data_IF_883331411477
#
_entry.id   IF_883331411477
#
_cell.length_a   1.000
_cell.length_b   1.000
_cell.length_c   1.000
_cell.angle_alpha   90.00
_cell.angle_beta   90.00
_cell.angle_gamma   90.00
#
_symmetry.space_group_name_H-M   'P 1'
#
loop_
_entity.id
_entity.type
_entity.pdbx_description
1 polymer ?
#
# COMPACT_ATOMS: atom_id res chain seq x y z
N UNK A 1 -1.28 14.73 15.64
CA UNK A 1 -2.65 15.50 15.24
C UNK A 1 -2.72 15.69 13.40
N UNK A 2 -3.02 14.87 12.63
CA UNK A 2 -2.94 15.14 11.35
C UNK A 2 -3.27 16.34 11.25
N UNK A 3 -3.27 17.59 10.48
CA UNK A 3 -3.22 18.12 9.65
C UNK A 3 -4.06 18.26 8.38
N UNK A 4 -5.14 18.63 8.45
CA UNK A 4 -6.15 18.10 7.35
C UNK A 4 -5.81 19.36 6.44
N UNK A 5 -5.81 20.52 7.08
CA UNK A 5 -5.59 22.35 6.49
C UNK A 5 -4.59 22.34 5.84
N UNK A 6 -3.57 21.59 6.35
CA UNK A 6 -1.89 22.17 5.61
C UNK A 6 -2.54 20.97 4.35
N UNK A 7 -2.77 19.91 4.43
CA UNK A 7 -2.89 19.21 3.79
C UNK A 7 -3.29 19.30 2.56
N UNK A 8 -4.91 19.54 2.72
CA UNK A 8 -5.90 20.07 1.55
C UNK A 8 -5.14 21.80 1.02
N UNK A 9 -4.52 22.88 1.77
CA UNK A 9 -3.74 23.57 1.14
C UNK A 9 -2.34 22.90 0.08
N UNK A 10 -1.72 21.69 0.89
CA UNK A 10 -0.88 21.64 0.06
C UNK A 10 -1.51 20.98 -1.43
N UNK A 11 -2.73 20.04 -1.15
CA UNK A 11 -3.03 19.20 -2.23
C UNK A 11 -3.52 20.21 -3.58
N UNK A 12 -3.36 21.22 -3.32
CA UNK A 12 -3.13 22.37 -4.69
C UNK A 12 -2.44 22.58 -5.79
N UNK A 13 -1.35 21.45 -5.48
CA UNK A 13 -0.04 21.58 -5.91
C UNK A 13 0.26 20.49 -6.86
N UNK A 14 -0.32 19.92 -7.32
CA UNK A 14 -0.23 18.93 -8.31
C UNK A 14 0.39 17.16 -7.97
N UNK A 15 1.34 17.16 -6.66
CA UNK A 15 1.81 15.71 -6.57
C UNK A 15 2.07 14.93 -5.37
N UNK A 16 1.21 15.29 -4.25
CA UNK A 16 1.00 14.50 -3.19
C UNK A 16 0.25 12.46 -3.27
N UNK A 17 1.37 12.11 -3.21
CA UNK A 17 1.00 10.81 -3.24
C UNK A 17 0.04 9.91 -2.26
N UNK A 18 -0.77 9.22 -2.83
CA UNK A 18 -1.95 8.64 -1.97
C UNK A 18 -1.07 7.68 -1.19
N UNK A 19 -0.05 6.56 -1.88
CA UNK A 19 0.39 5.47 -1.34
C UNK A 19 1.76 6.01 -1.21
N UNK A 20 2.17 6.18 -0.07
CA UNK A 20 3.87 7.22 -0.02
C UNK A 20 4.88 6.17 0.15
N UNK A 21 5.19 4.93 0.46
CA UNK A 21 6.32 3.74 0.16
C UNK A 21 5.83 3.00 -0.18
N UNK A 22 6.37 1.69 -0.57
CA UNK A 22 6.23 0.38 -0.40
C UNK A 22 6.31 -0.22 0.71
N UNK A 23 6.71 0.08 1.96
CA UNK A 23 6.06 -0.21 3.26
C UNK A 23 4.89 0.72 4.09
N UNK A 24 4.57 1.79 2.93
CA UNK A 24 2.76 1.95 3.22
C UNK A 24 2.05 1.08 3.24
N UNK A 25 1.94 -0.28 3.76
CA UNK A 25 1.03 -1.02 4.05
C UNK A 25 1.28 -2.08 5.32
N UNK A 26 -0.13 -3.07 5.51
CA UNK A 26 0.27 -3.52 6.86
C UNK A 26 1.67 -4.95 6.89
N UNK A 27 2.19 -4.77 7.94
CA UNK A 27 2.73 -5.50 8.12
C UNK A 27 3.33 -6.93 7.51
N UNK A 28 1.86 -7.33 8.04
CA UNK A 28 2.08 -8.88 7.90
C UNK A 28 2.15 -9.57 6.00
N UNK A 29 1.73 -8.23 5.63
CA UNK A 29 2.05 -8.37 3.79
C UNK A 29 3.10 -8.88 3.41
N UNK A 30 4.31 -8.34 4.47
CA UNK A 30 5.48 -8.28 3.87
C UNK A 30 6.68 -9.46 4.52
N UNK A 31 6.14 -10.20 5.81
CA UNK A 31 6.28 -11.89 6.06
C UNK A 31 5.94 -12.67 5.40
N UNK A 32 4.61 -12.19 4.75
CA UNK A 32 4.00 -13.07 3.90
C UNK A 32 4.88 -13.80 2.32
N UNK A 33 4.79 -11.68 1.89
CA UNK A 33 5.71 -11.96 0.55
C UNK A 33 7.13 -12.73 1.07
N UNK A 34 7.77 -12.66 1.82
CA UNK A 34 9.12 -13.66 2.39
C UNK A 34 8.36 -15.53 2.33
N UNK A 35 7.61 -15.24 3.10
CA UNK A 35 7.20 -16.55 2.85
C UNK A 35 6.68 -17.60 1.78
N UNK A 36 6.30 -16.64 0.82
CA UNK A 36 5.60 -17.27 -0.12
C UNK A 36 6.54 -17.01 -1.44
N UNK A 37 8.18 -16.22 -1.06
CA UNK A 37 8.99 -16.19 -1.93
C UNK A 37 9.77 -17.22 -1.80
N UNK A 38 10.09 -17.71 -0.60
CA UNK A 38 11.25 -18.64 -0.02
C UNK A 38 10.02 -20.24 -0.57
N UNK A 39 9.03 -20.94 -0.28
CA UNK A 39 8.10 -21.87 -0.14
C UNK A 39 7.61 -21.97 -1.41
N UNK A 40 7.01 -20.90 -2.17
CA UNK A 40 5.99 -21.10 -3.46
C UNK A 40 5.98 -19.97 -4.55
N UNK A 41 7.91 -19.74 -4.83
CA UNK A 41 7.99 -18.57 -5.97
C UNK A 41 7.35 -18.86 -7.25
N UNK A 42 6.63 -20.12 -7.54
CA UNK A 42 6.29 -20.03 -9.43
C UNK A 42 4.91 -20.10 -8.93
N UNK A 43 4.11 -19.70 -7.84
CA UNK A 43 2.64 -19.88 -7.77
C UNK A 43 2.28 -18.80 -7.70
N UNK A 44 1.27 -18.83 -9.30
CA UNK A 44 0.46 -17.51 -9.95
C UNK A 44 -0.70 -17.84 -9.44
N UNK A 45 -1.40 -16.23 -8.80
CA UNK A 45 -2.46 -16.09 -7.93
C UNK A 45 -3.27 -14.58 -8.64
N UNK A 46 -4.36 -14.61 -8.64
CA UNK A 46 -5.36 -13.53 -8.66
C UNK A 46 -6.05 -13.23 -7.76
N UNK A 47 -6.21 -11.58 -8.00
CA UNK A 47 -6.69 -10.68 -6.57
C UNK A 47 -8.29 -9.97 -7.22
N UNK A 48 -8.95 -9.72 -6.23
CA UNK A 48 -10.12 -9.05 -6.90
C UNK A 48 -10.93 -8.54 -5.92
N UNK A 49 -11.05 -7.30 -5.89
CA UNK A 49 -11.52 -6.35 -5.02
C UNK A 49 -13.08 -6.08 -4.99
N UNK A 50 -13.96 -6.58 -4.08
CA UNK A 50 -15.22 -6.46 -4.38
C UNK A 50 -16.11 -5.47 -3.12
N UNK A 51 -17.05 -4.30 -3.67
CA UNK A 51 -17.36 -3.49 -2.37
C UNK A 51 -18.79 -4.27 -2.09
N UNK A 52 -18.97 -4.62 -1.23
CA UNK A 52 -20.13 -5.58 -0.42
C UNK A 52 -21.01 -4.18 0.18
#
# INVERSE_FOLDING_TARGET
>A
MVDIATRVYNHRWKMDPIVRSLIDTDFYKLLMCQTVRRNRPDTNVTFSLINR
#
